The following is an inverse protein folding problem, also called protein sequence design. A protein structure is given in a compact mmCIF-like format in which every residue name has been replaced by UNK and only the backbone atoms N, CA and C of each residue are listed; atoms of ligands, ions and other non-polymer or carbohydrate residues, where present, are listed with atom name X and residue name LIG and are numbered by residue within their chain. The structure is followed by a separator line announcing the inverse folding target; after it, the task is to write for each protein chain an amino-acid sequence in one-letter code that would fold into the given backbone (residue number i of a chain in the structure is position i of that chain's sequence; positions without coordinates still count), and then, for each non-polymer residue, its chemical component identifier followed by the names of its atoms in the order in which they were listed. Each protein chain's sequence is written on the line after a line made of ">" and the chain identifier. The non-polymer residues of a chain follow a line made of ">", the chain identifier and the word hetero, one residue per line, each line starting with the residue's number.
data_IF_601824160294
#
_entry.id   IF_601824160294
#
_cell.length_a   1.000
_cell.length_b   1.000
_cell.length_c   1.000
_cell.angle_alpha   90.00
_cell.angle_beta   90.00
_cell.angle_gamma   90.00
#
_symmetry.space_group_name_H-M   'P 1'
#
loop_
_entity.id
_entity.type
_entity.pdbx_description
1 polymer ?
#
# COMPACT_ATOMS: atom_id res chain seq x y z
N UNK A 1 -12.27 -68.79 -34.17
CA UNK A 1 -12.43 -68.06 -35.22
C UNK A 1 -12.61 -66.58 -35.29
N UNK A 2 -11.58 -65.54 -35.55
CA UNK A 2 -11.83 -64.23 -35.00
C UNK A 2 -12.57 -63.49 -35.08
N UNK A 3 -13.01 -62.76 -34.52
CA UNK A 3 -14.13 -61.57 -34.05
C UNK A 3 -13.38 -60.54 -34.33
N UNK A 4 -13.44 -59.14 -35.31
CA UNK A 4 -12.80 -57.76 -35.30
C UNK A 4 -13.40 -57.42 -33.92
N UNK A 5 -12.61 -56.03 -33.59
CA UNK A 5 -13.42 -54.55 -33.20
C UNK A 5 -11.91 -53.43 -33.58
N UNK A 6 -12.31 -52.92 -34.12
CA UNK A 6 -11.61 -51.81 -34.62
C UNK A 6 -11.24 -51.02 -34.24
N UNK A 7 -10.14 -50.20 -33.51
CA UNK A 7 -9.85 -49.31 -33.03
C UNK A 7 -10.19 -47.45 -33.92
N UNK A 8 -11.48 -46.94 -33.23
CA UNK A 8 -11.57 -46.07 -33.70
C UNK A 8 -11.53 -44.72 -32.56
N UNK A 9 -10.41 -43.87 -32.91
CA UNK A 9 -9.67 -42.74 -32.36
C UNK A 9 -10.67 -41.74 -32.48
N UNK A 10 -11.73 -41.44 -31.63
CA UNK A 10 -12.04 -40.11 -31.34
C UNK A 10 -11.09 -38.97 -30.87
N UNK A 11 -10.79 -38.00 -31.91
CA UNK A 11 -9.82 -36.47 -31.73
C UNK A 11 -11.36 -35.87 -30.95
N UNK A 12 -11.44 -35.35 -29.74
CA UNK A 12 -11.56 -34.33 -28.80
C UNK A 12 -11.55 -33.60 -29.16
N UNK A 13 -11.52 -32.47 -29.48
CA UNK A 13 -10.92 -30.96 -30.15
C UNK A 13 -11.28 -30.54 -29.05
N UNK A 14 -11.04 -29.97 -27.93
CA UNK A 14 -11.49 -28.99 -26.75
C UNK A 14 -11.13 -27.71 -27.43
N UNK A 15 -11.58 -26.61 -27.38
CA UNK A 15 -11.39 -25.25 -27.67
C UNK A 15 -11.63 -24.88 -26.29
N UNK A 16 -10.41 -24.60 -25.68
CA UNK A 16 -9.96 -23.49 -24.43
C UNK A 16 -10.37 -22.24 -24.85
N UNK A 17 -11.04 -21.64 -24.35
CA UNK A 17 -11.19 -20.18 -24.52
C UNK A 17 -10.31 -20.03 -23.17
N UNK A 18 -9.45 -19.23 -23.79
CA UNK A 18 -8.57 -18.27 -22.90
C UNK A 18 -9.23 -16.77 -23.05
N UNK A 19 -10.41 -16.59 -22.08
CA UNK A 19 -10.12 -15.60 -21.31
C UNK A 19 -9.08 -14.30 -21.30
N UNK A 20 -8.42 -14.28 -22.06
CA UNK A 20 -7.32 -12.57 -22.00
C UNK A 20 -7.90 -12.50 -20.58
N UNK A 21 -7.49 -12.44 -19.43
CA UNK A 21 -6.94 -11.04 -18.60
C UNK A 21 -6.42 -9.99 -19.60
N UNK A 22 -6.95 -9.24 -19.98
CA UNK A 22 -6.44 -7.49 -20.10
C UNK A 22 -5.47 -7.37 -18.87
N UNK A 23 -4.49 -7.72 -18.88
CA UNK A 23 -3.60 -6.93 -17.95
C UNK A 23 -3.40 -5.65 -18.32
N UNK A 24 -4.36 -4.77 -17.91
CA UNK A 24 -4.25 -3.24 -18.12
C UNK A 24 -2.48 -2.94 -17.56
N UNK A 25 -2.00 -2.57 -18.52
CA UNK A 25 -0.70 -2.08 -18.16
C UNK A 25 -0.58 -0.65 -17.25
N UNK A 26 0.17 -0.63 -16.59
CA UNK A 26 0.07 0.41 -15.38
C UNK A 26 0.23 1.24 -16.30
N UNK A 27 -0.87 2.51 -16.66
CA UNK A 27 -0.48 3.98 -16.81
C UNK A 27 0.70 4.81 -16.00
N UNK A 28 1.16 4.26 -15.13
CA UNK A 28 1.10 5.07 -13.75
C UNK A 28 0.67 6.18 -13.53
N UNK A 29 -0.73 6.70 -14.01
CA UNK A 29 -1.91 7.16 -14.05
C UNK A 29 -2.70 7.07 -12.96
N UNK A 30 -2.85 7.58 -11.65
CA UNK A 30 -3.99 6.70 -10.99
C UNK A 30 -5.31 6.84 -11.14
N UNK A 31 -5.74 5.94 -11.14
CA UNK A 31 -7.66 5.48 -12.01
C UNK A 31 -8.23 6.99 -12.02
N UNK A 32 -9.30 6.67 -13.24
CA UNK A 32 -10.48 7.34 -12.61
C UNK A 32 -11.73 7.40 -12.03
N UNK A 33 -13.05 8.16 -11.51
CA UNK A 33 -14.19 7.34 -10.91
C UNK A 33 -14.71 6.42 -12.14
N UNK A 34 -14.78 6.44 -12.99
CA UNK A 34 -15.12 5.81 -14.12
C UNK A 34 -14.54 4.58 -14.34
N UNK A 35 -12.95 4.52 -13.84
CA UNK A 35 -12.25 3.46 -13.68
C UNK A 35 -12.54 2.44 -12.51
N UNK A 36 -12.38 3.20 -11.59
CA UNK A 36 -12.96 2.76 -10.57
C UNK A 36 -14.42 1.82 -10.36
N UNK A 37 -15.11 2.55 -11.08
CA UNK A 37 -16.43 2.02 -11.00
C UNK A 37 -16.19 0.99 -11.99
N UNK A 38 -15.76 1.13 -12.97
CA UNK A 38 -15.62 -0.33 -13.62
C UNK A 38 -14.96 -1.62 -13.15
N UNK A 39 -13.81 -1.25 -12.34
CA UNK A 39 -13.13 -2.06 -11.68
C UNK A 39 -13.37 -2.92 -10.34
N UNK A 40 -14.91 -2.05 -9.74
CA UNK A 40 -15.09 -2.55 -8.43
C UNK A 40 -15.51 -3.89 -8.29
N UNK A 41 -15.72 -5.09 -8.97
CA UNK A 41 -15.72 -6.13 -9.11
C UNK A 41 -14.47 -7.28 -8.95
N UNK A 42 -13.44 -6.11 -9.51
CA UNK A 42 -11.98 -6.99 -9.91
C UNK A 42 -11.32 -6.53 -7.90
N UNK A 43 -11.87 -5.66 -7.79
CA UNK A 43 -11.40 -4.86 -6.25
C UNK A 43 -12.07 -5.84 -4.97
N UNK A 44 -13.67 -5.98 -5.09
CA UNK A 44 -13.93 -7.14 -4.23
C UNK A 44 -13.22 -8.35 -4.37
N UNK A 45 -12.54 -8.99 -5.23
CA UNK A 45 -12.22 -10.35 -5.49
C UNK A 45 -11.08 -10.38 -4.72
N UNK A 46 -9.85 -9.25 -5.69
CA UNK A 46 -8.39 -9.01 -4.84
C UNK A 46 -8.59 -8.87 -3.60
N UNK A 47 -9.29 -8.11 -2.69
CA UNK A 47 -9.81 -8.08 -1.50
C UNK A 47 -10.28 -9.57 -0.74
N UNK A 48 -11.15 -10.18 -1.42
CA UNK A 48 -12.03 -11.48 -0.50
C UNK A 48 -10.41 -12.58 -0.96
N UNK A 49 -9.39 -12.38 -1.96
CA UNK A 49 -8.34 -13.10 -1.88
C UNK A 49 -7.38 -13.22 -1.09
N UNK A 50 -6.98 -12.04 -0.15
CA UNK A 50 -6.02 -10.96 0.46
C UNK A 50 -6.77 -11.59 1.49
N UNK A 51 -7.79 -11.69 2.70
CA UNK A 51 -8.96 -11.89 3.35
C UNK A 51 -8.52 -13.37 3.75
N UNK A 52 -8.79 -14.42 2.44
CA UNK A 52 -8.91 -15.69 2.51
C UNK A 52 -7.19 -16.39 3.05
N UNK A 53 -6.42 -15.58 2.34
CA UNK A 53 -4.30 -15.75 2.61
C UNK A 53 -4.47 -15.28 3.69
N UNK A 54 -4.87 -14.28 4.67
CA UNK A 54 -4.59 -13.54 6.05
C UNK A 54 -5.35 -14.70 6.83
N UNK A 55 -6.79 -15.63 6.56
CA UNK A 55 -7.29 -16.89 7.28
C UNK A 55 -6.61 -18.08 7.26
N UNK A 56 -5.93 -17.95 6.52
CA UNK A 56 -5.10 -19.42 5.90
C UNK A 56 -3.91 -19.26 7.12
N UNK A 57 -3.02 -18.12 6.47
CA UNK A 57 -1.87 -17.72 7.55
C UNK A 57 -2.47 -17.77 8.74
N UNK A 58 -3.10 -17.44 9.72
CA UNK A 58 -3.48 -17.41 10.80
C UNK A 58 -4.20 -18.84 11.80
N UNK A 59 -5.13 -19.57 10.53
CA UNK A 59 -5.35 -20.74 11.04
C UNK A 59 -3.89 -21.66 10.90
N UNK A 60 -3.21 -21.71 10.54
CA UNK A 60 -1.72 -22.22 10.48
C UNK A 60 -1.16 -21.76 11.57
N UNK A 61 -0.83 -20.55 11.78
CA UNK A 61 -0.13 -19.91 12.90
C UNK A 61 -0.30 -20.78 14.14
N UNK A 62 -1.88 -21.15 14.36
CA UNK A 62 -2.86 -22.08 15.58
C UNK A 62 -2.59 -23.17 15.63
N UNK A 63 -1.57 -23.54 14.11
CA UNK A 63 -1.60 -24.83 14.39
C UNK A 63 0.44 -24.88 14.79
N UNK A 64 0.91 -23.84 15.32
CA UNK A 64 2.19 -24.04 15.06
C UNK A 64 2.78 -24.11 14.14
N UNK A 65 2.54 -23.72 12.90
CA UNK A 65 2.98 -23.57 11.74
C UNK A 65 4.41 -22.11 11.65
N UNK A 66 5.11 -22.23 10.91
CA UNK A 66 6.24 -20.60 10.96
C UNK A 66 5.45 -20.19 9.76
N UNK A 67 4.68 -19.20 10.06
CA UNK A 67 4.17 -18.35 8.96
C UNK A 67 4.72 -16.93 8.29
N UNK A 68 5.67 -16.64 8.90
CA UNK A 68 6.29 -15.69 8.53
C UNK A 68 6.68 -14.93 7.50
N UNK A 69 7.40 -15.64 6.66
CA UNK A 69 7.39 -15.49 5.15
C UNK A 69 6.01 -15.21 4.24
N UNK A 70 4.87 -16.51 5.00
CA UNK A 70 3.99 -15.77 4.02
C UNK A 70 2.89 -14.69 4.17
N UNK A 71 3.31 -14.20 5.48
CA UNK A 71 2.87 -12.62 6.05
C UNK A 71 3.26 -11.62 4.97
N UNK A 72 4.66 -12.03 4.86
CA UNK A 72 5.70 -11.05 4.06
C UNK A 72 5.19 -10.84 2.49
N UNK A 73 4.95 -12.62 1.97
CA UNK A 73 4.55 -12.82 0.61
C UNK A 73 2.77 -11.85 0.49
N UNK A 74 2.47 -11.30 1.83
CA UNK A 74 0.96 -11.01 1.52
C UNK A 74 0.81 -9.06 1.73
N UNK A 75 1.91 -8.98 2.46
CA UNK A 75 2.37 -7.67 2.39
C UNK A 75 3.28 -7.35 0.66
N UNK A 76 3.63 -8.17 0.48
CA UNK A 76 3.57 -7.96 -1.10
C UNK A 76 2.96 -7.96 -2.01
N UNK A 77 1.72 -8.63 -1.97
CA UNK A 77 0.51 -8.82 -2.52
C UNK A 77 -1.05 -7.70 -2.20
N UNK A 78 -0.11 -6.71 -0.69
CA UNK A 78 -0.99 -5.61 -0.85
C UNK A 78 -0.40 -4.59 -1.84
N UNK A 79 1.10 -4.52 -2.51
CA UNK A 79 1.73 -3.53 -3.37
C UNK A 79 1.31 -3.81 -4.72
N UNK A 80 0.77 -4.93 -4.97
CA UNK A 80 0.95 -5.48 -6.49
C UNK A 80 -0.72 -5.61 -7.01
N UNK A 81 -1.74 -5.65 -5.67
CA UNK A 81 -3.10 -5.24 -6.19
C UNK A 81 -3.88 -4.02 -7.04
N UNK A 82 -4.87 -3.93 -7.52
CA UNK A 82 -5.01 -2.81 -8.55
C UNK A 82 -5.84 -1.85 -7.58
N UNK A 83 -6.30 -2.73 -6.24
CA UNK A 83 -7.15 -1.75 -5.11
C UNK A 83 -6.49 -1.28 -4.34
N UNK A 84 -5.12 -1.32 -4.46
CA UNK A 84 -3.73 -0.32 -3.72
C UNK A 84 -3.81 1.09 -4.28
N UNK A 85 -3.75 1.16 -5.52
CA UNK A 85 -3.73 2.16 -6.29
C UNK A 85 -4.97 3.10 -5.86
N UNK A 86 -5.95 2.41 -6.50
CA UNK A 86 -7.28 3.04 -6.17
C UNK A 86 -7.55 3.78 -4.64
N UNK A 87 -7.40 2.62 -3.52
CA UNK A 87 -7.65 3.34 -2.11
C UNK A 87 -6.41 4.74 -1.89
N UNK A 88 -5.43 4.39 -2.43
CA UNK A 88 -4.00 5.90 -2.21
C UNK A 88 -4.55 6.55 -2.87
N UNK A 89 -5.48 6.67 -4.10
CA UNK A 89 -6.03 7.88 -4.76
C UNK A 89 -7.21 8.32 -4.37
N UNK A 90 -8.36 7.73 -4.20
CA UNK A 90 -9.80 8.17 -3.87
C UNK A 90 -10.27 7.74 -2.38
N UNK A 91 -9.57 7.25 -2.05
CA UNK A 91 -9.70 6.82 -0.27
C UNK A 91 -8.63 6.97 0.54
N UNK A 92 -7.58 8.12 0.67
CA UNK A 92 -6.42 8.22 0.94
C UNK A 92 -6.55 8.25 2.51
N UNK A 93 -7.82 8.34 3.54
CA UNK A 93 -7.44 8.65 4.60
C UNK A 93 -7.60 6.99 5.23
N UNK A 94 -8.26 5.95 4.33
CA UNK A 94 -8.17 4.39 4.79
C UNK A 94 -7.16 3.97 4.24
N UNK A 95 -6.22 4.42 3.46
CA UNK A 95 -4.96 3.69 3.23
C UNK A 95 -3.90 3.63 4.00
N UNK A 96 -3.17 4.49 5.37
CA UNK A 96 -2.91 4.00 5.91
C UNK A 96 -3.23 3.07 7.23
N UNK A 97 -4.63 3.07 7.99
CA UNK A 97 -5.21 1.54 8.71
C UNK A 97 -5.03 -0.14 7.69
N UNK A 98 -4.38 0.14 6.47
CA UNK A 98 -4.63 -1.39 5.81
C UNK A 98 -2.84 -1.70 6.21
N UNK A 99 -2.02 -0.69 5.95
CA UNK A 99 -0.92 -0.51 6.46
C UNK A 99 -0.05 -1.33 7.55
N UNK A 100 -1.05 -0.44 8.50
CA UNK A 100 -0.43 -0.31 9.94
C UNK A 100 -1.34 -1.72 10.47
N UNK A 101 -2.27 -2.35 10.10
CA UNK A 101 -2.71 -3.95 9.85
C UNK A 101 -2.16 -5.31 9.71
N UNK A 102 -1.60 -4.71 8.27
CA UNK A 102 -0.81 -5.35 7.89
C UNK A 102 0.69 -5.39 8.51
N UNK A 103 1.53 -4.55 8.88
CA UNK A 103 2.66 -4.41 9.74
C UNK A 103 2.51 -4.91 10.89
N UNK A 104 1.15 -5.15 11.40
CA UNK A 104 0.39 -5.32 13.02
C UNK A 104 0.89 -6.76 12.70
N UNK A 105 -0.12 -7.40 11.71
CA UNK A 105 0.06 -8.96 11.57
C UNK A 105 1.38 -9.64 11.66
N UNK A 106 2.39 -8.86 10.87
CA UNK A 106 3.96 -8.92 10.50
C UNK A 106 4.09 -9.63 12.00
N UNK A 107 4.38 -8.52 12.69
CA UNK A 107 5.15 -8.44 13.77
C UNK A 107 4.44 -9.32 15.22
N UNK A 108 3.44 -9.54 15.05
CA UNK A 108 2.54 -10.41 15.53
C UNK A 108 2.62 -11.65 16.00
N UNK A 109 3.12 -12.12 14.29
CA UNK A 109 3.29 -13.72 14.07
C UNK A 109 5.00 -14.12 14.21
N UNK A 110 5.82 -13.09 14.44
CA UNK A 110 7.19 -12.96 14.99
C UNK A 110 7.36 -12.90 16.34
N UNK A 111 6.33 -12.99 17.16
CA UNK A 111 6.04 -13.14 18.43
C UNK A 111 5.64 -14.33 19.11
N UNK A 112 6.47 -14.94 20.05
CA UNK A 112 6.38 -16.41 20.56
C UNK A 112 4.67 -16.26 21.60
N UNK A 113 3.91 -17.21 21.31
CA UNK A 113 2.36 -17.58 22.11
C UNK A 113 1.33 -16.74 21.87
N UNK A 114 1.70 -15.45 20.63
CA UNK A 114 0.80 -14.49 20.41
C UNK A 114 -0.67 -14.23 19.82
N UNK A 115 -0.53 -16.06 20.02
CA UNK A 115 -1.99 -16.51 18.46
C UNK A 115 -3.50 -15.28 18.96
N UNK A 116 -3.80 -14.48 20.28
CA UNK A 116 -5.12 -13.52 20.56
C UNK A 116 -4.65 -12.71 19.48
N UNK A 117 -3.46 -12.08 19.89
CA UNK A 117 -2.55 -10.89 19.15
C UNK A 117 -3.13 -10.79 17.30
N UNK A 118 -2.38 -12.50 17.08
CA UNK A 118 -2.31 -12.48 15.70
C UNK A 118 -3.70 -12.66 14.69
N UNK A 119 -5.00 -12.92 15.71
CA UNK A 119 -6.16 -12.92 15.43
C UNK A 119 -7.19 -11.95 15.19
N UNK A 120 -6.69 -10.65 16.56
CA UNK A 120 -6.95 -9.55 16.49
C UNK A 120 -6.37 -8.91 15.33
N UNK A 121 -4.70 -8.83 15.04
CA UNK A 121 -4.64 -8.47 13.25
C UNK A 121 -5.12 -8.33 12.58
N UNK A 122 -5.88 -9.51 12.46
CA UNK A 122 -6.62 -10.32 11.45
C UNK A 122 -7.35 -9.84 10.87
N UNK A 123 -8.44 -9.44 12.20
CA UNK A 123 -9.71 -9.04 12.19
C UNK A 123 -9.42 -7.64 11.97
N UNK A 124 -8.53 -6.57 12.24
CA UNK A 124 -7.97 -5.41 11.93
C UNK A 124 -8.08 -5.16 10.28
N UNK A 125 -7.00 -6.17 9.85
CA UNK A 125 -6.98 -6.00 8.45
C UNK A 125 -7.90 -6.23 7.54
N UNK A 126 -8.93 -7.26 8.14
CA UNK A 126 -10.14 -7.75 7.18
C UNK A 126 -11.21 -6.13 7.23
N UNK A 127 -11.20 -5.99 8.37
CA UNK A 127 -11.73 -4.15 8.62
C UNK A 127 -11.46 -2.72 8.02
N UNK A 128 -10.60 -2.95 8.02
CA UNK A 128 -9.60 -1.72 6.99
C UNK A 128 -9.49 -2.45 5.78
N UNK A 129 -9.57 -3.60 4.85
CA UNK A 129 -9.95 -3.88 3.81
C UNK A 129 -11.86 -3.82 3.36
N UNK A 130 -12.40 -4.04 4.14
CA UNK A 130 -13.52 -4.03 3.72
C UNK A 130 -14.37 -2.51 3.37
N UNK A 131 -13.60 -1.65 4.77
CA UNK A 131 -13.96 0.04 4.43
C UNK A 131 -13.16 0.30 3.49
N UNK A 132 -12.01 -0.20 3.19
CA UNK A 132 -11.55 0.60 1.85
C UNK A 132 -12.33 0.27 0.65
N UNK A 133 -13.28 -1.02 0.80
CA UNK A 133 -13.96 -1.34 -0.47
C UNK A 133 -15.17 -0.70 -0.40
N UNK A 134 -15.65 -0.38 0.91
CA UNK A 134 -16.59 0.71 1.07
C UNK A 134 -16.54 2.02 0.48
N UNK A 135 -15.88 2.25 0.68
CA UNK A 135 -15.17 4.11 0.16
C UNK A 135 -15.15 4.51 -1.51
N UNK A 136 -14.26 2.89 -2.03
CA UNK A 136 -14.19 3.19 -3.55
C UNK A 136 -15.83 2.52 -3.79
N UNK A 137 -16.54 1.93 -3.15
CA UNK A 137 -18.26 1.92 -3.57
C UNK A 137 -18.55 3.11 -3.63
N UNK A 138 -18.34 4.56 -2.66
CA UNK A 138 -18.61 5.47 -2.58
C UNK A 138 -18.36 6.31 -3.29
N UNK A 139 -17.62 6.11 -4.40
CA UNK A 139 -16.65 6.54 -4.68
C UNK A 139 -16.99 7.02 -6.31
N UNK A 140 -17.30 5.57 -6.55
CA UNK A 140 -18.15 4.76 -7.97
C UNK A 140 -19.67 5.40 -7.80
N UNK A 141 -20.60 5.78 -6.81
CA UNK A 141 -21.50 5.76 -6.89
C UNK A 141 -21.85 7.12 -7.10
N UNK A 142 -21.12 8.51 -6.97
CA UNK A 142 -20.76 9.71 -6.99
C UNK A 142 -21.00 10.05 -8.12
N UNK A 143 -21.92 10.81 -8.64
CA UNK A 143 -22.17 11.70 -9.82
C UNK A 143 -21.11 11.81 -10.53
N UNK A 144 -20.53 11.58 -11.81
CA UNK A 144 -19.10 12.26 -12.39
C UNK A 144 -19.29 13.82 -12.11
N UNK A 145 -18.31 14.57 -11.59
CA UNK A 145 -17.78 15.66 -11.43
C UNK A 145 -18.47 16.32 -12.84
N UNK A 146 -19.11 17.03 -12.83
CA UNK A 146 -19.55 18.15 -14.30
C UNK A 146 -18.35 18.53 -14.57
N UNK A 147 -17.81 18.88 -15.49
CA UNK A 147 -16.59 18.47 -16.18
C UNK A 147 -15.78 20.31 -16.35
N UNK A 148 -15.98 20.30 -15.11
CA UNK A 148 -15.01 21.32 -14.45
C UNK A 148 -13.51 21.19 -15.06
N UNK A 149 -13.27 21.39 -16.23
CA UNK A 149 -11.68 21.15 -17.10
C UNK A 149 -11.25 20.95 -16.11
N UNK A 150 -10.35 20.06 -16.14
CA UNK A 150 -8.95 19.82 -15.45
C UNK A 150 -8.45 21.12 -15.01
N UNK A 151 -8.89 21.41 -13.68
CA UNK A 151 -8.46 22.31 -12.61
C UNK A 151 -7.49 21.10 -12.08
N UNK A 152 -6.34 21.59 -12.76
CA UNK A 152 -5.10 20.75 -12.14
C UNK A 152 -5.08 20.18 -10.88
N UNK A 153 -4.50 19.14 -10.53
CA UNK A 153 -4.15 19.22 -9.16
C UNK A 153 -3.54 19.66 -9.53
N UNK A 154 -3.47 20.60 -7.97
CA UNK A 154 -2.70 21.67 -7.56
C UNK A 154 -1.48 20.22 -7.02
N UNK A 155 -0.50 19.96 -7.61
CA UNK A 155 0.46 19.97 -7.48
C UNK A 155 0.21 21.44 -6.88
N UNK A 156 0.26 21.55 -6.15
CA UNK A 156 1.13 22.57 -5.88
C UNK A 156 2.29 22.48 -5.89
N UNK A 157 3.00 23.33 -6.39
CA UNK A 157 4.05 23.89 -7.08
C UNK A 157 5.20 23.44 -6.03
N UNK A 158 5.73 22.75 -5.78
CA UNK A 158 6.73 22.71 -4.71
C UNK A 158 7.53 23.38 -4.46
N UNK A 159 7.13 24.41 -3.32
CA UNK A 159 7.81 26.05 -3.11
C UNK A 159 9.28 25.26 -3.15
N UNK A 160 9.47 26.59 -3.45
CA UNK A 160 11.21 26.54 -4.10
C UNK A 160 11.99 26.12 -2.40
N UNK A 161 11.50 25.82 -1.71
CA UNK A 161 11.66 24.98 -0.32
C UNK A 161 12.10 23.71 -0.49
N UNK A 162 13.01 22.96 0.01
CA UNK A 162 13.51 21.32 -0.14
C UNK A 162 12.66 20.72 0.09
N UNK A 163 11.80 19.97 -0.24
CA UNK A 163 10.45 18.69 0.33
C UNK A 163 11.10 17.75 1.18
N UNK A 164 12.21 17.20 1.18
CA UNK A 164 12.72 17.01 1.43
C UNK A 164 13.00 16.79 3.14
N UNK A 165 13.65 17.73 3.35
CA UNK A 165 14.13 18.72 3.99
C UNK A 165 13.06 19.36 4.90
N UNK A 166 12.02 19.54 4.69
CA UNK A 166 10.48 19.47 5.34
C UNK A 166 10.18 18.10 6.14
N UNK A 167 10.56 17.47 4.99
CA UNK A 167 9.80 15.83 5.44
C UNK A 167 10.48 15.86 6.88
N UNK A 168 12.18 15.51 6.66
CA UNK A 168 12.98 15.60 8.01
C UNK A 168 12.62 16.36 9.04
N UNK A 169 12.50 17.62 9.09
CA UNK A 169 11.99 18.45 10.16
C UNK A 169 11.03 18.30 10.51
N UNK A 170 9.60 17.49 10.07
CA UNK A 170 8.44 16.90 10.72
C UNK A 170 9.02 16.12 11.22
N UNK A 171 9.69 14.78 10.98
CA UNK A 171 10.07 14.12 11.58
C UNK A 171 10.88 13.77 13.05
N UNK A 172 11.26 14.78 12.89
CA UNK A 172 12.39 15.44 14.20
C UNK A 172 11.12 16.26 14.97
N UNK A 173 9.96 16.94 14.59
CA UNK A 173 9.46 17.29 15.71
C UNK A 173 8.11 16.17 16.07
N UNK A 174 7.71 14.82 15.05
CA UNK A 174 7.50 14.14 15.34
C UNK A 174 7.68 13.24 16.60
N UNK A 175 9.32 13.07 16.70
CA UNK A 175 10.21 12.29 17.80
C UNK A 175 10.18 13.49 19.24
N UNK A 176 9.59 14.74 18.96
CA UNK A 176 9.98 15.65 20.18
C UNK A 176 8.42 15.41 20.60
N UNK A 177 7.01 15.86 19.88
CA UNK A 177 5.73 15.70 20.23
C UNK A 177 5.69 14.06 21.19
N UNK A 178 6.45 13.27 20.73
CA UNK A 178 5.84 11.73 21.12
C UNK A 178 7.09 11.81 22.66
N UNK A 179 8.01 12.37 22.90
CA UNK A 179 8.74 12.58 23.94
C UNK A 179 7.89 13.57 25.06
N UNK A 180 7.60 14.28 24.53
CA UNK A 180 6.52 15.01 25.30
C UNK A 180 4.87 14.73 25.65
N UNK A 181 5.18 13.61 25.16
CA UNK A 181 3.68 12.78 25.57
C UNK A 181 2.63 12.89 24.47
N UNK A 182 2.56 13.64 23.30
CA UNK A 182 1.65 14.31 22.58
C UNK A 182 1.83 13.24 21.37
N UNK A 183 1.09 11.76 21.93
CA UNK A 183 1.55 10.56 20.80
C UNK A 183 0.18 11.24 19.61
N UNK A 184 -0.69 11.51 20.06
CA UNK A 184 -1.60 11.89 18.95
C UNK A 184 -1.47 12.85 18.27
N UNK A 185 -0.89 13.78 18.27
CA UNK A 185 -0.53 14.79 17.32
C UNK A 185 1.20 14.65 16.99
N UNK A 186 1.71 13.44 17.31
CA UNK A 186 3.16 12.56 16.56
C UNK A 186 2.21 12.08 15.18
N UNK A 187 1.41 11.35 15.66
CA UNK A 187 0.80 10.31 14.63
C UNK A 187 -0.08 11.19 13.50
N UNK A 188 -1.25 12.23 13.59
CA UNK A 188 -1.10 13.28 13.23
C UNK A 188 -0.29 13.81 11.87
N UNK A 189 0.91 14.58 12.87
CA UNK A 189 2.25 15.01 11.79
C UNK A 189 2.70 13.85 10.89
N UNK A 190 2.60 12.80 11.43
CA UNK A 190 3.11 11.60 10.30
C UNK A 190 2.19 11.36 9.10
N UNK A 191 1.32 11.26 9.59
CA UNK A 191 0.01 11.19 8.05
C UNK A 191 -0.04 12.52 7.69
N UNK A 192 -0.10 13.39 8.37
CA UNK A 192 -0.19 14.91 7.66
C UNK A 192 1.44 15.01 6.69
N UNK A 193 2.72 14.34 7.08
CA UNK A 193 3.56 14.79 6.35
C UNK A 193 3.64 14.04 4.61
N UNK A 194 3.11 12.68 5.57
CA UNK A 194 3.24 11.59 4.20
C UNK A 194 1.92 11.83 3.18
N UNK A 195 0.93 12.65 3.45
CA UNK A 195 -0.18 13.25 2.54
C UNK A 195 0.10 14.63 1.73
N UNK A 196 1.08 15.78 2.55
CA UNK A 196 1.31 17.01 1.71
C UNK A 196 2.50 17.43 1.44
N UNK A 197 3.31 16.21 1.52
CA UNK A 197 4.79 16.27 1.25
C UNK A 197 5.45 15.35 0.44
N UNK A 198 5.48 13.95 0.88
CA UNK A 198 5.53 12.84 0.00
C UNK A 198 5.35 12.47 -0.79
N UNK A 199 3.84 12.31 -1.18
CA UNK A 199 3.37 11.75 -2.40
C UNK A 199 3.47 12.88 -3.58
N UNK A 200 3.56 14.06 -3.04
CA UNK A 200 4.31 15.10 -3.79
C UNK A 200 5.45 14.82 -5.04
N UNK A 201 6.35 14.16 -4.46
CA UNK A 201 7.74 13.67 -4.74
C UNK A 201 8.17 12.46 -5.21
N UNK A 202 6.69 11.06 -5.19
CA UNK A 202 6.38 9.91 -5.30
C UNK A 202 6.64 9.32 -6.76
N UNK A 203 6.01 10.25 -7.41
CA UNK A 203 5.96 10.13 -8.81
C UNK A 203 7.12 10.22 -9.89
N UNK A 204 8.25 11.20 -9.13
CA UNK A 204 9.44 11.47 -10.20
C UNK A 204 10.59 10.26 -9.20
N UNK A 205 10.37 9.95 -7.55
CA UNK A 205 10.97 8.70 -7.34
C UNK A 205 10.58 7.20 -7.80
N UNK A 206 9.62 6.83 -8.03
CA UNK A 206 9.22 5.77 -8.34
C UNK A 206 9.66 5.36 -9.83
N UNK A 207 9.89 6.33 -10.90
CA UNK A 207 10.42 6.26 -12.11
C UNK A 207 11.67 5.99 -12.06
N UNK A 208 12.54 5.69 -10.81
CA UNK A 208 14.08 5.69 -10.51
C UNK A 208 14.04 4.55 -9.42
N UNK A 209 13.34 4.01 -8.70
CA UNK A 209 13.76 4.06 -7.34
C UNK A 209 12.35 2.80 -6.58
N UNK A 210 11.50 2.74 -7.67
CA UNK A 210 10.31 1.81 -6.65
C UNK A 210 10.19 1.10 -5.11
N UNK A 211 11.71 0.53 -5.07
CA UNK A 211 11.60 -0.21 -3.81
C UNK A 211 11.99 0.85 -2.73
N UNK A 212 12.63 1.89 -3.48
CA UNK A 212 12.59 2.95 -2.35
C UNK A 212 11.73 3.66 -1.93
N UNK A 213 10.48 3.65 -2.93
CA UNK A 213 9.46 4.47 -2.79
C UNK A 213 8.34 3.90 -1.80
N UNK A 214 7.96 2.28 -2.38
CA UNK A 214 7.32 1.03 -1.28
C UNK A 214 8.16 1.48 0.55
N UNK A 215 9.23 1.64 0.27
CA UNK A 215 9.95 1.60 1.71
C UNK A 215 9.94 2.26 2.87
N UNK A 216 9.41 3.38 2.30
CA UNK A 216 9.49 4.86 2.51
C UNK A 216 7.94 4.93 3.01
N UNK A 217 7.08 4.09 2.50
CA UNK A 217 5.32 4.44 2.22
C UNK A 217 5.57 3.25 3.92
N UNK A 218 6.06 2.40 3.81
CA UNK A 218 5.93 1.40 4.95
C UNK A 218 6.45 2.35 6.10
N UNK A 219 7.36 2.80 5.97
CA UNK A 219 7.99 3.73 7.10
C UNK A 219 6.71 4.44 7.46
N UNK A 220 6.55 5.66 6.77
CA UNK A 220 5.29 6.69 7.16
C UNK A 220 3.96 5.76 7.52
N UNK A 221 3.26 4.80 6.69
CA UNK A 221 1.75 4.38 6.99
C UNK A 221 2.05 2.46 7.93
N UNK A 222 3.17 2.36 8.75
CA UNK A 222 3.05 0.92 9.45
C UNK A 222 4.00 1.43 10.60
N UNK A 223 5.26 1.29 10.10
CA UNK A 223 6.48 1.40 11.16
C UNK A 223 6.45 2.71 12.26
N UNK A 224 6.09 3.83 11.50
CA UNK A 224 6.36 5.34 12.53
C UNK A 224 4.74 4.90 13.34
N UNK A 225 3.87 4.68 13.08
CA UNK A 225 2.57 4.71 13.50
C UNK A 225 2.27 3.33 14.57
N UNK A 226 3.11 2.07 14.21
CA UNK A 226 2.99 1.14 14.99
C UNK A 226 3.93 1.12 16.22
N UNK A 227 4.55 1.92 15.88
CA UNK A 227 5.95 2.25 17.50
C UNK A 227 5.02 3.64 18.16
N UNK A 228 4.06 4.05 17.63
CA UNK A 228 3.51 5.06 18.77
C UNK A 228 2.16 3.88 19.42
N UNK A 229 1.41 3.49 18.08
CA UNK A 229 0.45 2.95 18.55
C UNK A 229 0.51 1.84 20.10
N UNK A 230 1.78 1.43 20.12
CA UNK A 230 2.47 0.69 21.50
C UNK A 230 3.19 1.19 21.92
N UNK A 231 3.09 2.16 22.28
CA UNK A 231 3.28 3.20 22.90
C UNK A 231 5.32 2.73 23.72
N UNK A 232 6.15 2.36 22.02
CA UNK A 232 7.20 2.03 21.86
C UNK A 232 8.54 3.21 22.59
N UNK A 233 9.16 2.84 23.08
CA UNK A 233 10.30 4.07 23.77
C UNK A 233 10.49 4.91 22.89
N UNK A 234 10.44 6.38 23.52
CA UNK A 234 11.14 7.58 22.28
C UNK A 234 12.54 7.66 21.70
N UNK A 235 13.13 6.39 22.14
CA UNK A 235 14.06 6.01 22.00
C UNK A 235 14.14 5.34 20.75
N UNK A 236 13.46 4.12 20.71
CA UNK A 236 12.78 3.54 19.20
C UNK A 236 12.01 4.07 18.25
N UNK A 237 11.57 5.17 18.60
CA UNK A 237 10.66 5.94 17.75
C UNK A 237 11.83 6.79 17.18
N UNK A 238 12.83 7.38 17.49
CA UNK A 238 13.71 8.37 17.53
C UNK A 238 15.12 7.20 16.35
N UNK A 239 15.24 6.11 16.86
CA UNK A 239 15.95 5.02 16.07
C UNK A 239 15.02 4.74 14.67
N UNK A 240 14.02 4.72 14.59
CA UNK A 240 13.15 3.86 13.02
C UNK A 240 13.15 5.69 12.37
N UNK A 241 12.73 6.53 12.76
CA UNK A 241 13.25 8.27 12.47
C UNK A 241 14.41 8.40 11.60
N UNK A 242 15.81 7.99 11.89
CA UNK A 242 16.68 7.97 11.57
C UNK A 242 17.06 6.65 10.41
N UNK A 243 16.52 6.03 10.36
CA UNK A 243 16.83 5.02 9.36
C UNK A 243 16.03 5.54 8.17
N UNK A 244 14.78 5.76 8.49
CA UNK A 244 13.94 6.55 7.53
C UNK A 244 14.67 7.86 7.00
N UNK A 245 15.45 8.71 7.84
CA UNK A 245 16.11 9.81 6.92
C UNK A 245 17.18 9.33 6.19
N UNK A 246 17.29 8.37 6.66
CA UNK A 246 18.88 7.98 5.54
C UNK A 246 18.17 7.16 4.17
N UNK A 247 17.29 6.73 4.46
CA UNK A 247 16.52 6.23 3.18
C UNK A 247 15.87 8.21 1.86
N UNK A 248 15.50 8.85 2.72
CA UNK A 248 14.87 10.18 2.72
C UNK A 248 16.75 10.85 2.03
N UNK A 249 17.48 10.55 2.82
CA UNK A 249 19.01 11.53 1.93
C UNK A 249 19.10 10.22 0.52
N UNK A 250 18.74 9.40 0.16
CA UNK A 250 18.66 8.25 -1.11
C UNK A 250 17.69 9.60 -1.73
N UNK A 251 16.59 9.28 -1.65
CA UNK A 251 15.78 9.85 -2.40
C UNK A 251 15.88 11.34 -2.85
N UNK A 252 16.69 12.33 -1.98
CA UNK A 252 16.89 13.50 -2.36
C UNK A 252 18.05 13.66 -3.40
N UNK A 253 18.89 12.75 -3.43
CA UNK A 253 19.77 12.54 -4.46
C UNK A 253 19.28 11.93 -5.94
N UNK A 254 18.23 11.13 -6.02
CA UNK A 254 17.44 10.48 -7.13
C UNK A 254 16.42 11.90 -7.59
N UNK A 255 16.14 12.85 -6.76
CA UNK A 255 15.22 14.04 -7.25
C UNK A 255 16.32 15.00 -7.75
N UNK A 256 17.54 14.93 -7.37
CA UNK A 256 18.49 16.22 -7.85
C UNK A 256 18.80 15.51 -9.16
N UNK A 257 18.78 14.77 -9.50
CA UNK A 257 19.73 13.70 -10.35
C UNK A 257 18.66 13.93 -11.41
N UNK A 258 17.27 13.71 -11.43
CA UNK A 258 16.20 13.96 -11.79
C UNK A 258 15.87 15.61 -12.37
N UNK A 259 15.80 16.09 -11.39
CA UNK A 259 16.14 18.08 -11.58
C UNK A 259 17.18 18.63 -12.70
N UNK A 260 18.04 17.53 -12.75
CA UNK A 260 19.76 17.92 -13.41
C UNK A 260 19.44 17.02 -15.17
N UNK A 261 18.76 16.80 -15.15
CA UNK A 261 18.09 15.71 -16.60
C UNK A 261 17.22 16.22 -16.98
N UNK A 262 16.07 17.18 -16.68
CA UNK A 262 15.02 18.03 -17.18
C UNK A 262 15.25 18.42 -18.51
N UNK A 263 14.91 18.15 -19.71
CA UNK A 263 15.75 19.24 -20.56
C UNK A 263 14.89 20.11 -20.72
N UNK A 264 16.06 21.56 -20.55
CA UNK A 264 15.90 22.76 -20.69
C UNK A 264 14.82 23.56 -21.52
N UNK A 265 13.71 23.47 -21.52
CA UNK A 265 12.20 24.13 -22.12
C UNK A 265 12.72 25.67 -22.23
N UNK A 266 13.46 26.23 -22.82
CA UNK A 266 13.97 27.88 -23.23
C UNK A 266 13.69 27.32 -24.96
#
# INVERSE_FOLDING_TARGET
>A
MKSSLSFTKSLLLGAVLLCGQAASAHSGDAPSVAEVKEHLGDYESEIADMRDTAAKIVADYDKGEKVGKRVDALVETWEEVEFHEAVETHAMVLYPPIWTALGGLREAVDEDNAGEAVAEWQMRLNNALHEGVGALKLVASQPAPATHGKDEATTSAAGDEPTIQIIKDNLAQVVERYRSGDSEGASALIHQTYMQRFEGIEGTLIESDADLVTDLEKDFNATLPLLIERSASADKLAAAVKSMNAKLDRAQKILDEAAANKPSVF
#
